data_IF_292901409809
#
_entry.id   IF_292901409809
#
_cell.length_a   1.000
_cell.length_b   1.000
_cell.length_c   1.000
_cell.angle_alpha   90.00
_cell.angle_beta   90.00
_cell.angle_gamma   90.00
#
_symmetry.space_group_name_H-M   'P 1'
#
loop_
_entity.id
_entity.type
_entity.pdbx_description
1 polymer ?
#
# COMPACT_ATOMS: atom_id res chain seq x y z
N UNK A 1 -40.03 88.65 -26.49
CA UNK A 1 -41.38 87.53 -26.13
C UNK A 1 -41.47 86.46 -25.31
N UNK A 2 -42.87 86.72 -24.57
CA UNK A 2 -43.91 86.08 -24.56
C UNK A 2 -43.48 84.41 -23.83
N UNK A 3 -43.95 83.58 -23.17
CA UNK A 3 -44.42 84.44 -21.48
C UNK A 3 -45.09 82.48 -21.38
N UNK A 4 -45.06 82.44 -19.54
CA UNK A 4 -45.75 81.56 -18.91
C UNK A 4 -45.06 79.78 -19.46
N UNK A 5 -45.15 79.04 -18.10
CA UNK A 5 -46.24 78.18 -17.40
C UNK A 5 -45.19 77.14 -16.60
N UNK A 6 -45.88 76.70 -15.51
CA UNK A 6 -46.00 75.66 -14.31
C UNK A 6 -45.59 74.49 -15.23
N UNK A 7 -45.43 73.25 -14.46
CA UNK A 7 -45.73 72.01 -13.84
C UNK A 7 -44.97 71.48 -12.71
N UNK A 8 -45.25 71.13 -12.03
CA UNK A 8 -44.63 70.11 -10.82
C UNK A 8 -44.66 68.45 -10.98
N UNK A 9 -43.81 67.63 -10.52
CA UNK A 9 -44.38 66.44 -10.37
C UNK A 9 -42.78 66.27 -9.35
N UNK A 10 -43.49 65.31 -8.25
CA UNK A 10 -42.87 64.80 -7.23
C UNK A 10 -41.84 63.29 -7.67
N UNK A 11 -40.73 62.72 -6.84
CA UNK A 11 -41.13 60.95 -6.83
C UNK A 11 -39.39 60.86 -6.64
N UNK A 12 -38.67 60.99 -5.55
CA UNK A 12 -38.85 59.19 -4.31
C UNK A 12 -37.89 58.46 -4.74
N UNK A 13 -36.78 58.42 -4.26
CA UNK A 13 -36.59 56.79 -3.97
C UNK A 13 -35.31 56.02 -4.95
N UNK A 14 -34.29 56.36 -4.10
CA UNK A 14 -32.97 55.35 -4.98
C UNK A 14 -32.43 54.45 -3.40
N UNK A 15 -33.14 53.06 -2.74
CA UNK A 15 -32.61 52.30 -2.51
C UNK A 15 -31.29 52.05 -3.13
N UNK A 16 -29.89 51.97 -2.84
CA UNK A 16 -29.29 51.00 -3.20
C UNK A 16 -29.34 49.91 -2.18
N UNK A 17 -29.64 48.68 -3.04
CA UNK A 17 -29.73 47.62 -2.69
C UNK A 17 -27.99 46.32 -3.02
N UNK A 18 -27.67 46.31 -1.77
CA UNK A 18 -26.20 45.44 -1.49
C UNK A 18 -26.19 44.38 -2.03
N UNK A 19 -26.13 43.80 -2.92
CA UNK A 19 -26.02 42.49 -3.62
C UNK A 19 -24.85 41.88 -2.89
N UNK A 20 -24.80 41.31 -1.84
CA UNK A 20 -24.03 40.09 -1.26
C UNK A 20 -23.81 39.19 -1.94
N UNK A 21 -22.77 39.08 -2.71
CA UNK A 21 -22.71 37.71 -3.79
C UNK A 21 -22.14 37.24 -2.77
N UNK A 22 -22.45 36.27 -2.06
CA UNK A 22 -21.75 35.10 -1.58
C UNK A 22 -21.36 33.79 -2.43
N UNK A 23 -19.86 34.35 -2.71
CA UNK A 23 -19.10 33.27 -3.65
C UNK A 23 -19.25 32.03 -2.59
N UNK A 24 -20.06 30.88 -3.13
CA UNK A 24 -19.58 29.85 -2.49
C UNK A 24 -18.22 29.24 -2.99
N UNK A 25 -17.42 29.07 -1.95
CA UNK A 25 -16.04 28.29 -2.19
C UNK A 25 -16.11 27.11 -2.48
N UNK A 26 -16.44 26.23 -3.60
CA UNK A 26 -17.02 25.10 -4.05
C UNK A 26 -15.11 24.24 -3.36
N UNK A 27 -15.36 23.34 -2.42
CA UNK A 27 -14.30 22.84 -2.00
C UNK A 27 -13.65 21.95 -2.95
N UNK A 28 -12.69 22.58 -3.26
CA UNK A 28 -11.65 21.69 -4.63
C UNK A 28 -11.28 20.30 -4.38
N UNK A 29 -11.57 19.75 -5.42
CA UNK A 29 -10.99 18.12 -4.78
C UNK A 29 -9.39 18.28 -5.16
N UNK A 30 -8.76 17.37 -4.14
CA UNK A 30 -7.08 17.46 -4.19
C UNK A 30 -6.95 16.02 -4.54
N UNK A 31 -6.41 16.18 -5.96
CA UNK A 31 -5.47 14.74 -6.62
C UNK A 31 -4.20 14.95 -6.45
N UNK A 32 -3.68 13.49 -5.47
CA UNK A 32 -2.57 13.06 -5.04
C UNK A 32 -1.91 12.11 -5.76
N UNK A 33 -0.73 12.38 -6.44
CA UNK A 33 -0.31 11.64 -7.61
C UNK A 33 0.82 10.82 -6.90
N UNK A 34 0.97 9.49 -6.35
CA UNK A 34 2.56 8.93 -6.32
C UNK A 34 2.90 8.31 -7.60
N UNK A 35 3.65 8.86 -8.63
CA UNK A 35 4.54 8.43 -9.42
C UNK A 35 5.63 7.67 -9.73
N UNK A 36 5.86 6.35 -10.54
CA UNK A 36 7.06 6.02 -10.93
C UNK A 36 7.62 6.38 -12.83
N UNK A 37 8.45 5.82 -12.90
CA UNK A 37 8.75 5.90 -14.52
C UNK A 37 7.49 5.84 -15.13
N UNK A 38 7.08 4.88 -14.86
CA UNK A 38 6.18 4.35 -15.91
C UNK A 38 4.72 3.87 -15.55
N UNK A 39 4.19 3.96 -14.18
CA UNK A 39 2.98 3.86 -13.63
C UNK A 39 2.91 5.15 -12.51
N UNK A 40 1.13 5.30 -12.30
CA UNK A 40 0.76 6.08 -11.51
C UNK A 40 -0.14 5.31 -10.49
N UNK A 41 -0.17 6.29 -9.25
CA UNK A 41 -1.25 5.59 -8.10
C UNK A 41 -1.92 6.97 -7.83
N UNK A 42 -3.06 7.25 -8.02
CA UNK A 42 -3.61 8.43 -7.91
C UNK A 42 -5.01 8.55 -6.77
N UNK A 43 -4.87 9.03 -5.98
CA UNK A 43 -5.86 9.64 -4.41
C UNK A 43 -6.27 10.84 -5.03
N UNK A 44 -7.64 10.75 -4.58
CA UNK A 44 -8.71 12.20 -4.71
C UNK A 44 -8.91 12.46 -3.01
N UNK A 45 -8.77 13.69 -2.38
CA UNK A 45 -9.73 13.90 -1.57
C UNK A 45 -10.90 14.45 -2.15
N UNK A 46 -12.09 14.50 -2.00
CA UNK A 46 -13.10 14.87 -2.22
C UNK A 46 -13.50 16.00 -1.46
N UNK A 47 -15.12 16.49 -1.67
CA UNK A 47 -14.92 17.83 -1.08
C UNK A 47 -16.00 17.45 0.57
N UNK A 48 -16.15 16.28 0.48
CA UNK A 48 -16.79 15.61 2.06
C UNK A 48 -14.98 14.92 2.55
N UNK A 49 -14.15 15.48 2.01
CA UNK A 49 -12.36 14.99 2.92
C UNK A 49 -12.38 13.22 2.66
N UNK A 50 -13.12 12.51 2.43
CA UNK A 50 -13.12 11.12 2.04
C UNK A 50 -11.60 10.95 1.12
N UNK A 51 -10.52 9.85 1.42
CA UNK A 51 -9.33 9.90 0.21
C UNK A 51 -9.63 8.60 -0.56
N UNK A 52 -9.87 8.70 -1.37
CA UNK A 52 -10.38 7.91 -2.20
C UNK A 52 -8.98 7.29 -3.39
N UNK A 53 -8.82 6.10 -3.89
CA UNK A 53 -8.24 5.67 -5.07
C UNK A 53 -8.78 5.95 -6.14
N UNK A 54 -8.68 6.94 -6.94
CA UNK A 54 -9.15 7.72 -9.03
C UNK A 54 -8.88 6.43 -9.89
N UNK A 55 -7.52 6.23 -9.73
CA UNK A 55 -6.53 5.61 -10.94
C UNK A 55 -5.11 4.82 -10.27
N UNK A 56 -5.09 3.35 -11.07
CA UNK A 56 -4.02 2.96 -10.97
C UNK A 56 -3.33 2.30 -12.17
N UNK A 57 -2.53 2.72 -12.66
CA UNK A 57 -2.00 2.07 -13.85
C UNK A 57 -0.99 2.73 -14.13
N UNK A 58 -0.96 2.53 -16.01
CA UNK A 58 0.46 3.40 -16.82
C UNK A 58 -0.17 4.99 -16.60
N UNK A 59 1.39 5.72 -16.47
CA UNK A 59 1.62 6.81 -16.52
C UNK A 59 1.21 7.42 -17.32
N UNK A 60 0.19 8.45 -17.43
CA UNK A 60 -0.29 9.77 -18.15
C UNK A 60 0.23 10.87 -18.36
N UNK A 61 0.26 11.30 -19.66
CA UNK A 61 1.10 11.90 -20.11
C UNK A 61 0.96 13.16 -19.61
N UNK A 62 -0.80 13.82 -19.26
CA UNK A 62 -1.20 15.00 -18.48
C UNK A 62 -1.92 14.35 -16.86
N UNK A 63 -1.55 15.29 -16.25
CA UNK A 63 -1.67 14.98 -14.44
C UNK A 63 -3.20 15.85 -15.07
N UNK A 64 -3.72 16.17 -15.82
CA UNK A 64 -5.20 16.59 -16.07
C UNK A 64 -6.11 15.80 -16.29
N UNK A 65 -5.40 14.06 -17.36
CA UNK A 65 -5.96 13.39 -17.62
C UNK A 65 -6.94 12.76 -16.62
N UNK A 66 -6.05 12.39 -15.48
CA UNK A 66 -6.56 11.59 -14.05
C UNK A 66 -8.13 12.07 -13.83
N UNK A 67 -8.39 13.70 -14.11
CA UNK A 67 -9.59 14.00 -13.53
C UNK A 67 -10.91 13.39 -14.58
N UNK A 68 -10.35 13.10 -15.47
CA UNK A 68 -12.33 12.49 -16.15
C UNK A 68 -11.99 11.23 -16.20
N UNK A 69 -11.03 10.49 -15.75
CA UNK A 69 -11.22 9.00 -15.55
C UNK A 69 -11.96 8.23 -14.40
N UNK A 70 -12.58 9.29 -13.40
CA UNK A 70 -13.62 8.65 -12.44
C UNK A 70 -14.95 9.17 -13.17
N UNK A 71 -15.43 10.32 -14.45
CA UNK A 71 -16.52 9.95 -15.16
C UNK A 71 -16.96 8.58 -16.03
N UNK A 72 -15.55 8.31 -16.39
CA UNK A 72 -15.96 7.07 -17.33
C UNK A 72 -15.70 6.26 -16.69
N UNK A 73 -15.30 5.67 -16.08
CA UNK A 73 -15.64 4.41 -14.96
C UNK A 73 -17.22 4.70 -13.93
N UNK A 74 -18.03 4.29 -15.25
CA UNK A 74 -19.85 4.30 -15.12
C UNK A 74 -19.49 3.32 -14.11
N UNK A 75 -19.09 3.25 -12.86
CA UNK A 75 -20.06 2.12 -11.95
C UNK A 75 -21.07 2.66 -11.58
N UNK A 76 -22.14 1.63 -11.03
CA UNK A 76 -23.58 1.71 -10.52
C UNK A 76 -23.37 2.68 -8.81
N UNK A 77 -24.41 2.94 -8.87
CA UNK A 77 -24.59 3.94 -7.57
C UNK A 77 -24.10 3.26 -6.34
N UNK A 78 -22.91 3.28 -6.02
CA UNK A 78 -21.83 2.97 -5.10
C UNK A 78 -22.73 4.15 -4.35
N UNK A 79 -23.32 3.43 -3.22
CA UNK A 79 -23.68 4.46 -1.96
C UNK A 79 -22.97 4.64 -0.62
N UNK A 80 -21.50 3.86 -0.53
CA UNK A 80 -20.70 4.57 0.68
C UNK A 80 -19.86 5.50 0.27
N UNK A 81 -19.80 5.71 -1.20
CA UNK A 81 -18.67 7.00 -1.11
C UNK A 81 -16.86 6.53 -0.47
N UNK A 82 -16.92 5.40 -0.15
CA UNK A 82 -16.07 5.16 0.71
C UNK A 82 -14.69 3.42 0.16
N UNK A 83 -15.87 3.06 -0.98
CA UNK A 83 -15.59 1.32 -1.72
C UNK A 83 -14.53 1.70 -1.81
N UNK A 84 -13.77 2.68 -2.42
CA UNK A 84 -12.20 2.56 -3.42
C UNK A 84 -10.95 3.34 -2.27
N UNK A 85 -11.61 3.96 -1.13
CA UNK A 85 -11.05 4.32 -0.55
C UNK A 85 -9.50 3.54 0.16
N UNK A 86 -8.37 5.20 0.24
CA UNK A 86 -7.14 4.13 0.28
C UNK A 86 -6.30 3.96 1.66
N UNK A 87 -7.54 3.87 2.39
CA UNK A 87 -6.98 3.49 4.21
C UNK A 87 -8.80 3.18 4.28
N UNK A 88 -9.51 2.30 4.24
CA UNK A 88 -10.08 1.62 4.64
C UNK A 88 -10.73 1.57 6.68
N UNK A 89 -11.71 2.08 7.10
CA UNK A 89 -11.75 2.28 8.30
C UNK A 89 -12.61 1.25 9.00
N UNK A 90 -13.19 0.97 9.86
CA UNK A 90 -14.27 -0.04 10.33
C UNK A 90 -15.04 0.82 10.71
N UNK A 91 -16.17 0.30 11.18
CA UNK A 91 -17.17 1.07 12.10
C UNK A 91 -17.90 2.36 11.58
N UNK A 92 -17.53 2.57 10.34
CA UNK A 92 -18.32 3.91 9.73
C UNK A 92 -19.14 3.42 8.39
N UNK A 93 -18.95 3.68 7.00
CA UNK A 93 -19.77 3.79 6.11
C UNK A 93 -19.42 2.62 5.17
N UNK A 94 -18.09 1.61 5.33
CA UNK A 94 -17.37 0.60 4.85
C UNK A 94 -18.34 -0.55 4.57
N UNK A 95 -18.70 -0.94 3.80
CA UNK A 95 -19.42 -2.22 3.57
C UNK A 95 -17.89 -3.46 3.54
N UNK A 96 -16.93 -3.69 2.84
CA UNK A 96 -16.27 -3.96 3.17
C UNK A 96 -14.75 -4.53 3.71
N UNK A 97 -13.75 -5.07 4.00
CA UNK A 97 -12.77 -5.99 4.45
C UNK A 97 -12.01 -4.62 5.38
N UNK A 98 -11.77 -3.98 6.51
CA UNK A 98 -11.18 -2.64 6.79
C UNK A 98 -9.72 -2.70 7.00
N UNK A 99 -8.93 -2.04 6.50
CA UNK A 99 -7.50 -1.68 6.69
C UNK A 99 -7.74 -1.36 8.65
N UNK A 100 -8.21 -0.84 8.98
CA UNK A 100 -8.56 -0.38 9.94
C UNK A 100 -9.40 -0.68 11.12
N UNK A 101 -8.90 -1.29 12.13
CA UNK A 101 -10.21 -1.39 13.13
C UNK A 101 -9.39 -1.44 14.57
N UNK A 102 -10.08 -0.42 15.31
CA UNK A 102 -10.33 0.15 16.49
C UNK A 102 -11.09 0.15 17.60
N UNK A 103 -10.51 -0.25 18.95
CA UNK A 103 -11.40 0.42 19.79
C UNK A 103 -10.89 1.62 20.73
N UNK A 104 -11.53 2.39 20.81
CA UNK A 104 -11.46 3.52 21.12
C UNK A 104 -11.11 3.75 22.87
N UNK A 105 -10.78 4.97 23.21
CA UNK A 105 -10.94 4.80 24.70
C UNK A 105 -12.01 4.93 25.55
N UNK A 106 -12.72 4.57 25.54
CA UNK A 106 -14.20 5.22 26.07
C UNK A 106 -15.36 3.38 25.33
N UNK A 107 -14.36 2.83 24.52
CA UNK A 107 -15.25 1.55 24.31
C UNK A 107 -15.64 1.77 22.94
N UNK A 108 -15.66 2.56 22.29
CA UNK A 108 -16.70 2.60 20.87
C UNK A 108 -15.39 2.15 19.70
N UNK A 109 -16.40 1.81 18.47
CA UNK A 109 -15.60 0.87 17.66
C UNK A 109 -15.68 1.74 16.50
N UNK A 110 -16.04 2.66 16.54
CA UNK A 110 -16.52 3.46 14.83
C UNK A 110 -14.82 4.30 14.65
N UNK A 111 -14.77 4.28 13.60
CA UNK A 111 -13.79 5.50 12.91
C UNK A 111 -14.10 5.43 11.93
N UNK A 112 -13.71 7.21 11.67
CA UNK A 112 -14.09 7.69 10.34
C UNK A 112 -12.72 9.14 9.86
N UNK A 113 -12.16 7.75 9.56
CA UNK A 113 -10.95 8.87 8.76
C UNK A 113 -11.20 10.07 7.38
N UNK A 114 -10.93 11.66 7.77
CA UNK A 114 -10.85 12.33 6.70
C UNK A 114 -9.46 12.45 6.31
N UNK A 115 -9.21 12.87 5.30
CA UNK A 115 -8.12 13.87 4.66
C UNK A 115 -8.18 15.09 5.12
N UNK A 116 -6.88 15.65 6.14
CA UNK A 116 -6.25 17.13 6.43
C UNK A 116 -5.36 17.58 5.33
N UNK A 117 -4.53 17.26 5.44
CA UNK A 117 -3.11 17.50 4.42
C UNK A 117 -2.18 16.46 3.65
N UNK A 118 -1.43 16.87 3.11
CA UNK A 118 -0.49 15.84 2.66
C UNK A 118 0.91 16.48 2.51
N UNK A 119 2.14 16.05 2.20
CA UNK A 119 3.46 16.41 1.49
C UNK A 119 4.67 15.61 1.12
N UNK A 120 4.76 16.24 0.29
CA UNK A 120 5.93 15.54 -0.51
C UNK A 120 7.37 16.01 -0.24
N UNK A 121 8.28 14.77 0.42
CA UNK A 121 9.73 15.29 0.21
C UNK A 121 10.71 14.13 -0.43
N UNK A 122 11.63 15.08 -1.36
CA UNK A 122 12.30 14.24 -1.99
C UNK A 122 13.80 13.91 -1.35
N UNK A 123 14.20 12.76 -1.17
CA UNK A 123 14.72 12.18 -0.69
C UNK A 123 16.33 11.96 -1.44
N UNK A 124 16.11 11.81 -2.96
CA UNK A 124 16.85 12.12 -3.80
C UNK A 124 16.30 11.91 -4.87
N UNK A 125 17.43 12.24 -6.29
CA UNK A 125 16.74 12.12 -7.44
C UNK A 125 15.41 10.93 -7.68
N UNK A 126 15.89 9.89 -7.41
CA UNK A 126 15.13 8.82 -7.70
C UNK A 126 13.92 8.41 -6.80
N UNK A 127 14.25 8.85 -5.55
CA UNK A 127 13.00 8.88 -4.38
C UNK A 127 12.23 9.64 -3.80
N UNK A 128 11.34 9.54 -3.30
CA UNK A 128 10.41 10.45 -2.78
C UNK A 128 9.42 10.07 -1.85
N UNK A 129 9.18 10.83 -1.16
CA UNK A 129 8.34 10.24 0.17
C UNK A 129 6.90 10.96 0.41
N UNK A 130 6.04 10.72 -0.07
CA UNK A 130 4.50 11.46 0.06
C UNK A 130 4.11 11.00 1.80
N UNK A 131 3.75 11.53 2.59
CA UNK A 131 2.80 11.47 3.84
C UNK A 131 1.79 11.90 3.54
N UNK A 132 0.48 11.03 4.02
CA UNK A 132 -1.15 12.02 4.23
C UNK A 132 -1.69 12.13 5.29
N UNK A 133 -2.28 12.88 5.73
CA UNK A 133 -2.75 12.70 7.04
C UNK A 133 -4.09 12.43 7.22
N UNK A 134 -4.50 11.28 7.84
CA UNK A 134 -6.16 11.24 8.50
C UNK A 134 -6.39 11.60 9.47
N UNK A 135 -7.32 12.22 9.54
CA UNK A 135 -7.72 12.39 11.33
C UNK A 135 -9.32 11.48 11.52
N UNK A 136 -9.97 11.52 12.52
CA UNK A 136 -11.03 11.19 12.64
C UNK A 136 -11.78 12.37 13.15
N UNK A 137 -12.81 13.20 12.96
CA UNK A 137 -13.40 14.39 13.17
C UNK A 137 -14.23 14.24 15.02
N UNK A 138 -14.25 13.22 15.07
CA UNK A 138 -14.77 12.99 17.14
C UNK A 138 -13.64 12.65 18.07
N UNK A 139 -12.50 11.95 17.51
CA UNK A 139 -11.88 11.37 18.48
C UNK A 139 -10.07 11.88 17.88
N UNK A 140 -9.71 12.62 19.23
CA UNK A 140 -8.53 12.91 18.80
C UNK A 140 -7.50 11.71 18.15
N UNK A 141 -7.58 10.97 17.29
CA UNK A 141 -7.09 10.08 16.87
C UNK A 141 -6.44 9.92 14.69
N UNK A 142 -5.48 9.83 14.75
CA UNK A 142 -4.80 9.92 13.55
C UNK A 142 -3.57 8.77 13.31
N UNK A 143 -4.39 8.66 11.52
CA UNK A 143 -3.25 7.45 10.61
C UNK A 143 -2.68 8.61 10.03
N UNK A 144 -1.49 8.36 9.46
CA UNK A 144 -0.76 9.08 8.41
C UNK A 144 -0.19 7.92 7.41
N UNK A 145 -0.81 7.24 6.24
CA UNK A 145 -0.11 7.36 5.38
C UNK A 145 1.02 7.63 4.66
N UNK A 146 1.87 6.48 4.18
CA UNK A 146 3.22 6.82 4.07
C UNK A 146 3.15 5.91 2.17
N UNK A 147 4.29 6.88 1.04
CA UNK A 147 3.77 6.20 -0.11
C UNK A 147 5.29 6.51 -0.56
N UNK A 148 6.33 5.82 -0.24
CA UNK A 148 8.04 5.65 -0.63
C UNK A 148 8.07 5.55 -2.39
N UNK A 149 8.04 6.40 -3.33
CA UNK A 149 8.48 5.93 -4.55
C UNK A 149 9.74 5.74 -5.03
N UNK A 150 9.81 4.73 -5.48
CA UNK A 150 11.41 4.45 -6.31
C UNK A 150 11.57 4.50 -8.14
N UNK A 151 11.19 5.87 -8.11
CA UNK A 151 11.11 6.46 -9.58
C UNK A 151 11.92 5.17 -10.81
N UNK A 152 12.84 5.16 -10.72
CA UNK A 152 13.80 4.78 -11.68
C UNK A 152 13.25 3.14 -12.13
N UNK A 153 13.04 2.54 -10.86
CA UNK A 153 12.65 0.74 -10.17
C UNK A 153 11.27 0.62 -10.54
N UNK A 154 10.41 1.37 -10.89
CA UNK A 154 8.70 1.34 -10.55
C UNK A 154 8.53 0.71 -9.50
N UNK A 155 9.36 0.62 -8.36
CA UNK A 155 8.44 0.12 -7.50
C UNK A 155 8.06 1.61 -5.79
N UNK A 156 7.19 1.40 -5.24
CA UNK A 156 6.64 1.82 -4.26
C UNK A 156 6.45 0.50 -3.16
N UNK A 157 7.09 1.50 -1.51
CA UNK A 157 6.56 1.09 -0.32
C UNK A 157 5.44 2.26 0.36
N UNK A 158 4.39 1.22 0.49
CA UNK A 158 3.48 1.55 1.14
C UNK A 158 3.55 1.71 3.43
N UNK A 159 3.27 2.18 3.87
CA UNK A 159 2.56 2.04 5.51
C UNK A 159 2.13 3.04 5.64
N UNK A 160 1.66 2.96 7.64
CA UNK A 160 1.03 3.36 7.85
C UNK A 160 1.77 3.43 9.56
N UNK A 161 1.18 5.16 9.89
CA UNK A 161 1.46 5.36 11.32
C UNK A 161 0.33 5.92 12.20
N UNK A 162 -0.21 5.19 12.84
CA UNK A 162 -1.15 5.51 14.21
C UNK A 162 -0.81 6.05 14.63
N UNK A 163 -1.67 6.87 15.44
CA UNK A 163 -1.29 8.12 16.84
C UNK A 163 -2.63 8.54 17.57
N UNK A 164 -3.03 8.59 18.74
CA UNK A 164 -3.71 9.25 18.84
C UNK A 164 -3.36 9.83 20.17
N UNK A 165 -4.35 11.19 21.08
CA UNK A 165 -4.10 12.06 22.10
C UNK A 165 -5.32 11.72 22.74
N UNK A 166 -6.23 10.66 22.59
CA UNK A 166 -7.91 10.23 23.93
C UNK A 166 -7.79 10.32 25.01
N UNK A 167 -8.08 10.28 25.55
CA UNK A 167 -8.23 10.02 26.98
C UNK A 167 -8.36 8.59 28.00
N UNK A 168 -7.15 7.95 27.90
CA UNK A 168 -6.90 6.76 28.20
C UNK A 168 -6.12 5.70 26.77
N UNK A 169 -5.79 4.14 26.73
CA UNK A 169 -5.28 3.61 26.04
C UNK A 169 -6.39 3.60 25.08
N UNK A 170 -6.01 3.55 23.46
CA UNK A 170 -6.60 2.70 22.34
C UNK A 170 -6.47 1.40 21.70
N UNK A 171 -7.34 0.42 21.44
CA UNK A 171 -6.66 -0.83 21.18
C UNK A 171 -7.26 -1.40 20.04
N UNK A 172 -6.03 -1.27 18.97
CA UNK A 172 -5.59 -1.27 18.22
C UNK A 172 -6.45 -3.19 17.56
N UNK A 173 -7.11 -3.47 16.49
CA UNK A 173 -7.68 -4.63 16.25
C UNK A 173 -6.95 -5.22 14.89
N UNK A 174 -7.25 -4.18 14.42
CA UNK A 174 -6.35 -4.30 12.93
C UNK A 174 -5.52 -3.28 12.05
N UNK A 175 -4.61 -3.28 11.65
CA UNK A 175 -3.59 -2.23 11.44
C UNK A 175 -2.78 -2.44 9.89
N UNK A 176 -3.12 -2.44 9.00
CA UNK A 176 -3.04 -2.60 7.81
C UNK A 176 -2.21 -1.77 7.08
N UNK A 177 -0.71 -2.20 6.51
CA UNK A 177 -0.03 -1.40 6.01
C UNK A 177 -0.62 -0.93 4.77
N UNK A 178 -1.20 -1.72 3.91
CA UNK A 178 -1.72 -0.72 2.76
C UNK A 178 -2.90 -1.77 2.29
N UNK A 179 -3.81 -0.36 1.72
CA UNK A 179 -4.98 -1.12 1.03
C UNK A 179 -5.71 -0.67 -0.58
N UNK A 180 -4.76 -1.33 -1.30
CA UNK A 180 -5.01 -0.97 -2.99
C UNK A 180 -6.48 -1.10 -3.06
N UNK A 181 -6.12 -0.54 -4.51
CA UNK A 181 -7.78 -0.29 -5.09
C UNK A 181 -7.41 -0.48 -6.94
N UNK A 182 -8.21 -2.10 -7.09
CA UNK A 182 -7.39 -2.30 -8.87
C UNK A 182 -9.12 -2.48 -9.41
N UNK A 183 -8.95 -2.28 -10.87
CA UNK A 183 -9.92 -2.18 -11.72
C UNK A 183 -9.11 -2.62 -12.88
N UNK A 184 -10.33 -4.01 -13.28
CA UNK A 184 -9.90 -5.20 -14.31
C UNK A 184 -11.37 -5.59 -14.74
N UNK A 185 -10.99 -6.59 -15.93
CA UNK A 185 -12.49 -6.94 -16.43
C UNK A 185 -12.46 -8.23 -15.57
N UNK A 186 -11.23 -8.78 -15.04
CA UNK A 186 -11.06 -10.11 -14.21
C UNK A 186 -9.47 -9.72 -13.42
N UNK A 187 -9.22 -10.95 -12.51
CA UNK A 187 -7.78 -10.78 -11.88
C UNK A 187 -7.38 -12.42 -11.60
N UNK A 188 -6.14 -12.93 -11.44
CA UNK A 188 -5.91 -13.98 -11.60
C UNK A 188 -4.66 -13.58 -10.77
N UNK A 189 -4.91 -14.85 -9.25
CA UNK A 189 -3.69 -14.49 -8.03
C UNK A 189 -2.58 -15.48 -8.62
N UNK A 190 -1.68 -15.27 -8.60
CA UNK A 190 -0.01 -16.20 -8.24
C UNK A 190 0.39 -15.95 -6.99
N UNK A 191 0.00 -16.71 -6.30
CA UNK A 191 0.94 -16.95 -5.26
C UNK A 191 1.73 -18.40 -4.81
N UNK A 192 2.82 -18.57 -3.51
CA UNK A 192 3.21 -19.32 -3.53
C UNK A 192 3.14 -20.01 -2.38
N UNK A 193 3.15 -21.48 -1.94
CA UNK A 193 3.39 -22.31 -1.01
C UNK A 193 4.48 -23.11 -0.74
N UNK A 194 4.47 -24.28 -0.31
CA UNK A 194 5.38 -25.09 0.35
C UNK A 194 5.25 -25.85 1.68
N UNK A 195 6.36 -26.47 2.08
CA UNK A 195 7.09 -26.78 2.84
C UNK A 195 8.39 -26.82 3.37
N UNK A 196 9.06 -26.78 4.47
CA UNK A 196 10.41 -27.41 4.58
C UNK A 196 11.36 -28.47 3.32
N UNK A 197 12.20 -27.62 2.86
CA UNK A 197 12.57 -28.28 1.06
C UNK A 197 11.58 -28.29 0.15
N UNK A 198 10.62 -27.72 0.56
CA UNK A 198 10.03 -27.38 -0.66
C UNK A 198 9.33 -26.39 -0.87
N UNK A 199 10.35 -25.31 -0.79
CA UNK A 199 9.53 -23.63 -0.90
C UNK A 199 9.25 -23.34 -2.10
N UNK A 200 8.57 -21.91 -2.11
CA UNK A 200 8.24 -21.40 -3.03
C UNK A 200 7.34 -22.32 -4.42
N UNK A 201 6.71 -23.28 -3.77
CA UNK A 201 5.63 -23.56 -4.94
C UNK A 201 4.52 -22.78 -5.67
N UNK A 202 4.61 -22.51 -7.11
CA UNK A 202 3.79 -21.52 -7.51
C UNK A 202 2.80 -22.06 -7.69
N UNK A 203 1.46 -21.38 -7.57
CA UNK A 203 -0.57 -21.67 -7.72
C UNK A 203 -0.56 -20.63 -8.27
N UNK A 204 -1.61 -20.67 -9.41
CA UNK A 204 -2.62 -19.73 -10.10
C UNK A 204 -3.86 -20.44 -10.36
N UNK A 205 -4.47 -19.02 -9.79
CA UNK A 205 -6.13 -19.28 -9.40
C UNK A 205 -6.77 -18.08 -10.13
N UNK A 206 -8.08 -18.20 -10.60
CA UNK A 206 -8.89 -16.82 -10.86
C UNK A 206 -9.54 -15.99 -9.91
N UNK A 207 -9.67 -15.10 -9.59
CA UNK A 207 -10.40 -14.44 -8.21
C UNK A 207 -11.52 -14.79 -8.62
N UNK A 208 -12.25 -14.89 -6.98
CA UNK A 208 -13.83 -15.07 -7.78
C UNK A 208 -14.42 -13.66 -6.38
N UNK A 209 -15.68 -13.77 -5.91
CA UNK A 209 -16.20 -12.65 -5.47
C UNK A 209 -15.83 -13.22 -4.37
N UNK A 210 -15.71 -12.47 -3.08
CA UNK A 210 -15.35 -12.46 -1.52
C UNK A 210 -13.84 -12.39 -1.75
N UNK A 211 -13.36 -13.14 -0.38
CA UNK A 211 -11.84 -12.59 0.07
C UNK A 211 -10.88 -13.99 0.06
N UNK A 212 -9.82 -13.96 -0.54
CA UNK A 212 -9.20 -14.88 -0.45
C UNK A 212 -8.20 -14.19 0.27
N UNK A 213 -7.71 -15.33 1.45
CA UNK A 213 -6.41 -14.74 2.53
C UNK A 213 -5.56 -15.78 2.33
N UNK A 214 -4.32 -14.60 2.04
CA UNK A 214 -2.50 -15.40 2.08
C UNK A 214 -2.17 -15.12 3.76
N UNK A 215 -2.01 -15.40 4.46
CA UNK A 215 -1.13 -15.24 5.97
C UNK A 215 -0.53 -16.47 6.17
N UNK A 216 0.03 -16.16 7.47
CA UNK A 216 0.30 -16.93 8.42
C UNK A 216 0.06 -16.42 9.80
N UNK A 217 0.44 -17.57 10.80
CA UNK A 217 0.23 -17.43 12.28
C UNK A 217 1.30 -18.39 13.00
N UNK A 218 2.63 -18.60 12.56
CA UNK A 218 3.66 -19.09 12.83
C UNK A 218 4.51 -18.33 13.83
N UNK A 219 4.29 -17.44 13.67
CA UNK A 219 5.55 -16.61 14.50
C UNK A 219 6.78 -16.06 13.66
N UNK A 220 7.45 -17.17 13.26
CA UNK A 220 8.18 -16.91 12.07
C UNK A 220 8.09 -18.14 11.14
N UNK A 221 9.08 -18.59 10.36
CA UNK A 221 9.11 -19.56 9.39
C UNK A 221 8.43 -19.36 8.50
N UNK A 222 7.45 -18.43 7.92
CA UNK A 222 6.40 -17.78 6.63
C UNK A 222 7.45 -18.36 5.28
N UNK A 223 8.41 -18.20 5.05
CA UNK A 223 8.97 -17.84 4.02
C UNK A 223 9.16 -19.76 3.79
N UNK A 224 8.68 -20.66 4.54
CA UNK A 224 9.09 -22.02 4.11
C UNK A 224 7.55 -22.58 3.87
N UNK A 225 6.36 -21.85 4.30
CA UNK A 225 5.25 -22.42 4.00
C UNK A 225 4.02 -21.51 3.19
N UNK A 226 4.17 -20.38 3.16
CA UNK A 226 3.66 -19.42 2.50
C UNK A 226 4.32 -17.90 2.98
N UNK A 227 5.06 -17.85 1.81
CA UNK A 227 5.72 -16.18 1.45
C UNK A 227 4.61 -15.18 1.39
N UNK A 228 5.08 -14.16 2.04
CA UNK A 228 3.67 -12.63 1.52
C UNK A 228 4.27 -12.53 0.20
N UNK A 229 4.83 -12.77 -0.57
CA UNK A 229 4.64 -12.63 -1.49
C UNK A 229 4.00 -12.97 -2.76
N UNK A 230 3.33 -12.38 -4.00
CA UNK A 230 2.45 -12.91 -4.62
C UNK A 230 2.27 -11.87 -5.90
N UNK A 231 1.08 -12.29 -7.41
CA UNK A 231 1.12 -11.50 -8.21
C UNK A 231 -0.53 -11.47 -8.24
N UNK A 232 -1.35 -10.07 -9.04
CA UNK A 232 -2.09 -10.44 -9.70
C UNK A 232 -2.17 -10.04 -11.27
N UNK A 233 -2.45 -10.91 -12.04
CA UNK A 233 -2.37 -10.27 -13.22
C UNK A 233 -3.93 -9.97 -13.36
N UNK A 234 -4.08 -8.99 -14.16
CA UNK A 234 -5.01 -8.47 -14.60
C UNK A 234 -5.58 -8.82 -16.06
N UNK A 235 -7.21 -8.78 -16.12
CA UNK A 235 -7.51 -9.28 -17.42
C UNK A 235 -7.75 -11.22 -17.84
N UNK A 236 -6.27 -11.49 -17.90
CA UNK A 236 -6.05 -12.84 -18.29
C UNK A 236 -4.25 -13.04 -17.35
N UNK A 237 -4.12 -14.32 -17.15
CA UNK A 237 -2.93 -14.95 -16.88
C UNK A 237 -1.89 -14.12 -17.58
N UNK A 238 -0.62 -13.46 -16.67
CA UNK A 238 0.05 -13.04 -17.50
C UNK A 238 1.48 -13.98 -18.05
N UNK A 239 2.23 -13.88 -18.55
CA UNK A 239 3.22 -14.08 -18.67
C UNK A 239 4.78 -14.16 -18.06
N UNK A 240 5.79 -14.60 -18.47
CA UNK A 240 7.12 -13.42 -18.05
C UNK A 240 7.25 -11.93 -19.36
N UNK A 241 6.95 -11.95 -20.35
CA UNK A 241 6.58 -11.09 -21.25
C UNK A 241 5.61 -9.95 -21.91
N UNK A 242 4.52 -11.03 -21.36
CA UNK A 242 3.07 -10.24 -21.55
C UNK A 242 2.01 -9.99 -20.57
N UNK A 243 1.13 -8.87 -20.47
CA UNK A 243 0.24 -8.88 -19.41
C UNK A 243 0.38 -7.82 -18.46
N UNK A 244 -0.64 -7.07 -17.67
CA UNK A 244 -0.34 -6.48 -16.71
C UNK A 244 -1.05 -7.25 -15.51
N UNK A 245 0.45 -6.71 -14.58
CA UNK A 245 0.84 -7.67 -13.46
C UNK A 245 1.03 -6.79 -12.11
N UNK A 246 0.36 -6.70 -11.00
CA UNK A 246 0.82 -6.14 -9.71
C UNK A 246 1.69 -7.05 -9.09
N UNK A 247 2.94 -7.21 -8.84
CA UNK A 247 3.71 -7.81 -7.58
C UNK A 247 4.19 -6.88 -6.43
N UNK A 248 3.44 -7.92 -5.28
CA UNK A 248 3.56 -7.10 -4.41
C UNK A 248 3.90 -8.29 -3.00
N UNK A 249 4.34 -7.64 -2.29
CA UNK A 249 5.08 -8.41 -0.77
C UNK A 249 4.95 -7.51 0.86
N UNK A 250 4.32 -8.10 1.68
CA UNK A 250 5.55 -7.53 2.85
C UNK A 250 6.44 -7.50 3.53
N UNK A 251 6.98 -6.15 3.66
CA UNK A 251 8.65 -6.27 4.44
C UNK A 251 8.70 -6.90 5.86
N UNK A 252 8.16 -8.14 6.07
CA UNK A 252 8.02 -8.02 7.27
C UNK A 252 8.21 -9.48 7.66
N UNK A 253 9.08 -10.34 8.47
CA UNK A 253 9.72 -11.62 8.90
C UNK A 253 8.25 -12.73 10.05
N UNK A 254 7.57 -11.65 10.36
CA UNK A 254 6.92 -12.11 11.31
C UNK A 254 5.21 -12.76 10.91
N UNK A 255 4.23 -12.50 11.81
CA UNK A 255 2.93 -12.51 10.93
C UNK A 255 1.96 -11.94 10.54
N UNK A 256 2.12 -12.21 9.27
CA UNK A 256 1.31 -11.29 8.28
C UNK A 256 -0.18 -11.82 7.89
N UNK A 257 -0.73 -10.82 7.18
CA UNK A 257 -1.74 -11.38 6.53
C UNK A 257 -2.04 -10.58 5.16
N UNK A 258 -2.66 -10.89 4.24
CA UNK A 258 -2.97 -10.04 3.26
C UNK A 258 -4.78 -10.94 2.83
N UNK A 259 -5.21 -9.66 2.35
CA UNK A 259 -6.27 -10.29 2.47
C UNK A 259 -6.92 -9.17 1.02
N UNK A 260 -7.15 -10.37 -0.40
CA UNK A 260 -7.28 -9.93 -1.45
C UNK A 260 -9.36 -10.10 -2.06
N UNK A 261 -9.93 -8.99 -2.13
CA UNK A 261 -11.13 -9.17 -2.06
C UNK A 261 -11.89 -8.82 -2.88
N UNK A 262 -12.68 -9.06 -3.58
CA UNK A 262 -12.96 -9.05 -4.69
C UNK A 262 -14.49 -8.79 -4.25
N UNK A 263 -15.13 -7.39 -5.07
CA UNK A 263 -16.23 -6.73 -4.56
C UNK A 263 -17.25 -6.89 -5.15
N UNK A 264 -18.57 -6.37 -5.05
CA UNK A 264 -19.92 -6.97 -5.69
C UNK A 264 -19.87 -5.94 -7.33
N UNK A 265 -18.64 -5.16 -6.97
CA UNK A 265 -18.90 -3.93 -8.46
C UNK A 265 -17.16 -5.21 -9.51
N UNK A 266 -17.34 -6.08 -9.00
CA UNK A 266 -15.33 -6.69 -9.85
C UNK A 266 -14.45 -5.58 -9.56
N UNK A 267 -14.61 -4.80 -8.19
CA UNK A 267 -12.87 -4.33 -8.09
C UNK A 267 -12.14 -4.95 -7.30
N UNK A 268 -10.83 -5.09 -7.32
CA UNK A 268 -10.15 -6.02 -6.39
C UNK A 268 -9.71 -4.93 -4.84
N UNK A 269 -9.72 -5.36 -4.11
CA UNK A 269 -8.98 -4.34 -2.97
C UNK A 269 -7.94 -5.81 -2.07
N UNK A 270 -6.73 -5.20 -2.13
CA UNK A 270 -5.54 -5.66 -1.60
C UNK A 270 -5.13 -5.09 -0.05
N UNK A 271 -5.73 -5.65 0.75
CA UNK A 271 -5.19 -5.35 2.45
C UNK A 271 -4.26 -6.00 3.03
N UNK A 272 -2.49 -5.35 2.94
CA UNK A 272 -1.95 -6.05 3.62
C UNK A 272 -0.93 -5.40 4.81
N UNK A 273 -0.57 -6.24 5.81
CA UNK A 273 -0.44 -6.26 7.20
C UNK A 273 0.04 -7.16 8.22
N UNK A 274 0.55 -6.76 9.42
CA UNK A 274 0.83 -7.58 10.48
C UNK A 274 -0.86 -8.92 10.07
N UNK A 275 -0.78 -10.06 10.72
CA UNK A 275 -2.00 -10.33 10.80
C UNK A 275 -2.46 -9.97 11.86
N UNK A 276 -3.94 -10.05 11.94
CA UNK A 276 -4.92 -9.64 13.45
C UNK A 276 -5.01 -10.43 14.24
N UNK A 277 -5.12 -11.99 13.78
CA UNK A 277 -5.32 -13.30 14.57
C UNK A 277 -4.42 -13.00 16.02
N UNK A 278 -4.94 -12.76 17.30
CA UNK A 278 -4.19 -13.20 18.25
C UNK A 278 -3.43 -11.61 18.11
N UNK A 279 -3.38 -10.58 17.53
CA UNK A 279 -2.43 -9.35 17.73
C UNK A 279 -3.27 -8.30 18.01
N UNK A 280 -4.13 -7.96 19.08
CA UNK A 280 -4.25 -6.93 19.59
C UNK A 280 -3.62 -6.16 20.24
N UNK A 281 -3.00 -4.35 20.04
CA UNK A 281 -2.39 -3.59 20.31
C UNK A 281 -2.42 -2.75 21.72
N UNK A 282 -2.16 -2.74 22.52
CA UNK A 282 -2.86 -0.78 23.30
C UNK A 282 -2.06 -0.55 23.25
N UNK A 283 -2.33 0.69 22.29
CA UNK A 283 -1.99 2.11 21.51
C UNK A 283 -1.66 2.97 22.81
N UNK A 284 -0.84 3.74 23.61
CA UNK A 284 -0.45 4.50 24.52
C UNK A 284 -0.79 6.09 24.04
N UNK A 285 -1.65 6.92 24.50
CA UNK A 285 -1.78 8.12 24.39
C UNK A 285 -0.12 8.64 24.26
N UNK A 286 -0.27 9.60 22.71
CA UNK A 286 1.21 10.11 21.89
C UNK A 286 2.28 9.07 21.41
N UNK A 287 2.05 7.82 22.00
CA UNK A 287 2.75 6.64 21.00
C UNK A 287 2.36 6.96 19.71
N UNK A 288 3.86 6.36 19.33
CA UNK A 288 2.78 6.15 17.51
C UNK A 288 3.37 4.50 17.45
N UNK A 289 2.54 3.89 16.54
CA UNK A 289 2.57 2.30 15.93
C UNK A 289 2.67 2.60 14.17
N UNK A 290 3.79 2.54 14.21
CA UNK A 290 4.31 1.68 12.59
C UNK A 290 4.29 0.98 12.19
N UNK A 291 3.66 0.47 11.00
CA UNK A 291 3.39 -0.81 10.06
C UNK A 291 4.75 -0.76 9.66
N UNK A 292 4.70 -2.71 9.36
CA UNK A 292 6.03 -2.61 8.13
C UNK A 292 6.01 -1.96 6.73
N UNK A 293 6.40 -2.09 6.08
CA UNK A 293 6.05 -1.75 4.77
C UNK A 293 5.38 -2.94 3.69
N UNK A 294 4.66 -2.67 2.97
CA UNK A 294 4.25 -3.17 1.67
C UNK A 294 4.94 -2.88 0.31
N UNK A 295 5.42 -3.71 0.14
CA UNK A 295 6.07 -3.08 -1.68
C UNK A 295 5.38 -4.00 -2.55
N UNK A 296 5.49 -2.93 -3.64
CA UNK A 296 4.45 -3.36 -5.28
C UNK A 296 5.32 -3.04 -6.27
N UNK A 297 5.21 -3.28 -7.55
CA UNK A 297 5.50 -2.51 -8.60
C UNK A 297 4.11 -3.16 -9.52
N UNK A 298 3.69 -2.25 -10.16
CA UNK A 298 3.21 -2.23 -11.75
C UNK A 298 4.05 -2.68 -12.65
N UNK A 299 3.86 -4.27 -13.52
CA UNK A 299 4.51 -3.92 -14.98
C UNK A 299 2.83 -4.05 -16.02
N UNK A 300 3.20 -3.69 -17.33
CA UNK A 300 2.15 -3.65 -18.20
C UNK A 300 2.66 -4.96 -19.46
N UNK A 301 4.11 -5.18 -19.25
CA UNK A 301 4.84 -6.35 -19.87
C UNK A 301 5.27 -7.54 -19.50
N UNK A 302 4.75 -8.61 -18.26
CA UNK A 302 4.26 -9.46 -17.81
C UNK A 302 5.31 -9.60 -16.69
N UNK A 303 5.89 -10.48 -16.16
CA UNK A 303 5.92 -11.11 -14.45
C UNK A 303 7.54 -11.17 -14.74
N UNK A 304 7.88 -11.14 -16.06
CA UNK A 304 9.56 -10.86 -16.14
C UNK A 304 10.01 -9.13 -15.06
N UNK A 305 9.22 -8.24 -16.09
CA UNK A 305 9.43 -7.26 -15.89
C UNK A 305 9.35 -7.07 -14.31
N UNK A 306 8.17 -6.95 -13.79
CA UNK A 306 7.60 -6.73 -12.35
C UNK A 306 8.45 -7.60 -11.75
N UNK A 307 9.50 -8.61 -11.89
CA UNK A 307 9.87 -9.25 -10.44
C UNK A 307 12.07 -9.16 -11.19
N UNK A 308 12.30 -8.21 -12.22
CA UNK A 308 14.05 -7.37 -12.52
C UNK A 308 13.55 -6.02 -11.90
N UNK A 309 12.18 -4.96 -11.80
CA UNK A 309 12.52 -4.58 -11.13
C UNK A 309 12.43 -4.43 -9.65
N UNK A 310 11.53 -5.47 -8.80
CA UNK A 310 12.03 -5.76 -7.51
C UNK A 310 13.77 -6.06 -7.33
N UNK A 311 13.89 -7.24 -8.04
CA UNK A 311 15.49 -7.30 -8.12
C UNK A 311 16.58 -6.21 -8.13
N UNK A 312 16.20 -5.51 -9.15
CA UNK A 312 16.44 -4.37 -8.92
C UNK A 312 16.80 -2.70 -8.20
N UNK A 313 15.38 -3.17 -7.53
CA UNK A 313 15.25 -1.95 -6.19
C UNK A 313 15.42 -2.57 -5.09
N UNK A 314 15.40 -4.43 -5.00
CA UNK A 314 16.13 -4.89 -3.83
C UNK A 314 17.58 -4.70 -3.62
N UNK A 315 18.60 -5.06 -4.41
CA UNK A 315 19.53 -5.15 -4.61
C UNK A 315 20.67 -3.56 -4.21
N UNK A 316 19.41 -2.46 -4.61
CA UNK A 316 19.95 -1.11 -4.16
C UNK A 316 19.33 -0.76 -2.82
N UNK A 317 18.72 -0.97 -2.75
CA UNK A 317 17.90 -0.58 -1.30
C UNK A 317 17.43 -0.96 -0.12
N UNK A 318 17.85 -2.57 -0.06
CA UNK A 318 17.53 -3.19 0.82
C UNK A 318 18.19 -4.33 0.96
N UNK A 319 19.33 -4.87 0.41
CA UNK A 319 20.29 -6.16 0.55
C UNK A 319 21.24 -5.41 0.97
N UNK A 320 21.92 -6.00 2.10
CA UNK A 320 23.06 -4.85 2.34
C UNK A 320 24.01 -5.52 1.09
N UNK A 321 25.13 -4.42 0.63
CA UNK A 321 25.71 -4.68 -0.64
C UNK A 321 25.46 -5.51 -1.48
N UNK A 322 24.18 -5.58 -1.95
CA UNK A 322 23.25 -5.99 -3.01
C UNK A 322 24.00 -6.26 -4.15
N UNK A 323 24.81 -5.35 -4.58
CA UNK A 323 25.68 -5.23 -5.50
C UNK A 323 26.83 -5.72 -5.79
N UNK A 324 27.55 -6.06 -4.36
CA UNK A 324 28.99 -7.06 -4.01
C UNK A 324 29.13 -8.01 -4.31
N UNK A 325 30.07 -8.50 -5.09
CA UNK A 325 30.48 -10.41 -4.78
C UNK A 325 30.37 -10.99 -3.49
N UNK A 326 30.29 -12.31 -4.04
CA UNK A 326 29.78 -12.99 -2.99
C UNK A 326 31.14 -14.59 -3.16
N UNK A 327 31.50 -14.62 -2.00
CA UNK A 327 32.58 -15.43 -1.74
C UNK A 327 31.59 -17.50 -2.38
N UNK A 328 32.83 -17.65 -3.23
CA UNK A 328 32.16 -19.36 -3.25
C UNK A 328 32.72 -19.85 -1.94
N UNK A 329 31.91 -20.83 -1.12
CA UNK A 329 32.01 -21.11 0.12
C UNK A 329 31.85 -22.97 0.54
N UNK A 330 32.58 -23.24 1.28
CA UNK A 330 32.38 -24.86 1.74
C UNK A 330 31.90 -25.05 3.02
N UNK A 331 30.60 -25.59 3.17
CA UNK A 331 29.77 -25.69 4.30
C UNK A 331 29.79 -27.32 4.51
N UNK A 332 30.58 -27.46 6.00
CA UNK A 332 30.88 -28.92 6.42
C UNK A 332 28.98 -29.56 6.78
N UNK A 333 28.07 -29.32 6.66
CA UNK A 333 27.02 -29.90 7.37
C UNK A 333 26.54 -30.97 6.80
N UNK A 334 26.12 -31.35 5.86
CA UNK A 334 26.01 -32.93 4.88
C UNK A 334 27.67 -33.66 5.03
N UNK A 335 28.41 -33.25 4.95
CA UNK A 335 29.82 -33.89 4.62
C UNK A 335 30.19 -34.59 6.20
N UNK A 336 29.77 -34.22 7.78
CA UNK A 336 29.88 -34.71 8.62
C UNK A 336 29.02 -34.52 9.43
N UNK A 337 27.73 -34.21 9.52
CA UNK A 337 26.73 -33.18 10.79
C UNK A 337 27.78 -33.35 11.60
N UNK A 338 27.48 -33.80 12.90
CA UNK A 338 27.86 -33.60 14.36
C UNK A 338 29.28 -34.33 14.56
N UNK A 339 29.70 -35.77 13.46
CA UNK A 339 30.58 -36.40 13.41
C UNK A 339 32.32 -35.98 12.91
N UNK A 340 32.12 -34.88 13.67
CA UNK A 340 33.93 -34.01 13.24
C UNK A 340 34.43 -33.73 14.49
N UNK A 341 35.99 -33.65 14.48
CA UNK A 341 36.51 -32.77 14.81
C UNK A 341 37.34 -32.30 13.98
N UNK A 342 39.07 -31.48 14.87
CA UNK A 342 39.68 -30.38 14.05
C UNK A 342 40.55 -31.11 13.35
N UNK A 343 41.08 -32.54 13.40
CA UNK A 343 41.72 -33.41 12.20
C UNK A 343 41.01 -33.31 11.10
N UNK A 344 39.53 -33.85 11.25
CA UNK A 344 39.07 -34.11 9.81
C UNK A 344 38.34 -32.65 9.26
N UNK A 345 38.15 -31.81 9.82
CA UNK A 345 38.37 -30.57 9.33
C UNK A 345 39.23 -29.98 8.22
N UNK A 346 40.52 -30.14 8.99
CA UNK A 346 41.65 -29.75 8.44
C UNK A 346 41.90 -30.64 6.82
N UNK A 347 41.72 -32.03 6.94
CA UNK A 347 41.50 -32.55 5.88
C UNK A 347 40.88 -32.22 5.03
N UNK A 348 39.64 -31.80 5.31
CA UNK A 348 38.69 -31.19 4.19
C UNK A 348 39.37 -29.69 3.50
N UNK A 349 39.42 -29.13 4.89
CA UNK A 349 40.18 -27.66 4.11
C UNK A 349 41.12 -28.27 3.33
N UNK A 350 42.19 -28.97 3.08
CA UNK A 350 43.49 -29.29 2.71
C UNK A 350 42.90 -29.13 1.09
N UNK A 351 41.88 -29.60 0.52
CA UNK A 351 41.56 -30.08 -0.66
C UNK A 351 40.66 -28.43 -1.59
N UNK A 352 40.11 -27.26 -0.39
CA UNK A 352 39.61 -26.56 -0.89
C UNK A 352 40.13 -25.32 -2.01
N UNK A 353 41.22 -25.25 -1.27
CA UNK A 353 42.16 -24.16 -2.55
C UNK A 353 42.66 -25.20 -3.65
N UNK A 354 42.26 -26.54 -4.13
CA UNK A 354 42.21 -26.31 -5.27
C UNK A 354 41.29 -26.85 -5.87
N UNK A 355 40.34 -26.79 -5.06
CA UNK A 355 38.90 -26.67 -5.95
C UNK A 355 38.37 -25.36 -5.97
N UNK A 356 39.18 -24.45 -5.58
CA UNK A 356 39.41 -22.92 -5.65
C UNK A 356 38.04 -21.75 -4.76
N UNK A 357 37.40 -22.44 -3.98
CA UNK A 357 36.88 -22.26 -2.75
C UNK A 357 37.55 -21.16 -2.21
N UNK A 358 36.22 -19.80 -1.59
CA UNK A 358 37.19 -18.39 -0.91
C UNK A 358 37.16 -18.99 0.42
N UNK A 359 35.77 -19.24 0.79
CA UNK A 359 35.49 -19.19 2.40
C UNK A 359 35.12 -20.88 2.57
N UNK A 360 35.86 -21.38 3.83
CA UNK A 360 35.17 -22.42 4.60
C UNK A 360 34.12 -21.95 6.37
N UNK A 361 33.28 -22.65 5.69
CA UNK A 361 31.93 -22.24 6.92
C UNK A 361 32.07 -23.40 7.84
N UNK A 362 31.87 -23.22 9.02
CA UNK A 362 32.30 -24.22 10.02
C UNK A 362 30.88 -24.33 10.64
N UNK A 363 29.70 -25.68 10.31
CA UNK A 363 28.60 -25.52 10.41
C UNK A 363 28.64 -26.11 12.04
N UNK A 364 26.89 -26.18 12.15
CA UNK A 364 26.39 -26.98 13.90
C UNK A 364 27.40 -28.21 14.40
N UNK A 365 27.59 -27.20 15.61
CA UNK A 365 28.18 -28.84 16.74
C UNK A 365 29.63 -28.23 16.56
N UNK A 366 30.25 -27.42 16.74
CA UNK A 366 31.86 -26.42 17.39
C UNK A 366 31.72 -26.67 18.75
#
# INVERSE_FOLDING_TARGET
MNFKTLFCSLFNGSATALLLLSSQVNAQNVNISIETRNNALVLQADDKKNLNTIYFGKKLSSSAEYEMIPSQFKQSSEYTSVLNSAYTASGSKSLLEPAVTVTHADGNNSLDLRYVSHSVKKESDDVSLLSIILKDPVYDFQVTLYYKSYYKDDVVEQWSVIKHKEKGNVLLQKYASANLYLKAGSFWLNQYHGDWAKEMQPEESKITHGIKTLDTKLGTRANLFQPSVFMISMDKPATEDEGTVLYGALEYSGNFKTDIELDYLNNLKIISGINNYASPYSLKQNEEFVTPAFLYTLSSTGKGDASRNMHNWARKYKVLDGKGERLTLLNNWEATYFDFNEPKLFDLLKDTKKLGVDLFLLDDGW
#
